data_IF_678882319703
#
_entry.id   IF_678882319703
#
_cell.length_a   1.000
_cell.length_b   1.000
_cell.length_c   1.000
_cell.angle_alpha   90.00
_cell.angle_beta   90.00
_cell.angle_gamma   90.00
#
_symmetry.space_group_name_H-M   'P 1'
#
loop_
_entity.id
_entity.type
_entity.pdbx_description
1 polymer ?
#
# COMPACT_ATOMS: atom_id res chain seq x y z
N UNK A 1 -21.98 -30.97 -24.14
CA UNK A 1 -22.66 -29.36 -23.15
C UNK A 1 -23.92 -30.28 -22.27
N UNK A 2 -24.73 -30.86 -22.50
CA UNK A 2 -25.97 -31.33 -21.69
C UNK A 2 -25.55 -32.18 -20.05
N UNK A 3 -24.77 -33.19 -20.20
CA UNK A 3 -24.34 -33.92 -19.24
C UNK A 3 -23.59 -32.62 -18.35
N UNK A 4 -22.05 -31.37 -18.97
CA UNK A 4 -22.41 -30.91 -18.19
C UNK A 4 -23.07 -29.97 -17.33
N UNK A 5 -23.85 -29.71 -17.77
CA UNK A 5 -24.90 -28.22 -16.92
C UNK A 5 -26.35 -29.25 -16.07
N UNK A 6 -26.10 -30.68 -16.76
CA UNK A 6 -26.92 -31.80 -15.58
C UNK A 6 -26.21 -32.06 -14.42
N UNK A 7 -24.38 -32.13 -14.40
CA UNK A 7 -23.51 -32.35 -13.76
C UNK A 7 -23.70 -31.12 -12.76
N UNK A 8 -23.79 -29.92 -12.96
CA UNK A 8 -23.40 -28.68 -11.81
C UNK A 8 -24.94 -28.69 -11.49
N UNK A 9 -25.90 -28.83 -11.85
CA UNK A 9 -27.36 -29.21 -11.15
C UNK A 9 -27.55 -30.28 -9.95
N UNK A 10 -26.59 -31.45 -10.22
CA UNK A 10 -27.02 -32.36 -9.49
C UNK A 10 -25.89 -31.60 -8.29
N UNK A 11 -24.59 -31.34 -8.26
CA UNK A 11 -23.78 -30.90 -7.36
C UNK A 11 -24.11 -29.58 -6.63
N UNK A 12 -25.30 -28.54 -7.37
CA UNK A 12 -25.41 -27.73 -6.87
C UNK A 12 -26.94 -28.20 -5.43
N UNK A 13 -27.27 -29.52 -6.47
CA UNK A 13 -28.52 -30.50 -5.36
C UNK A 13 -27.87 -30.43 -4.19
N UNK A 14 -27.02 -31.60 -4.21
CA UNK A 14 -25.85 -31.99 -3.17
C UNK A 14 -25.49 -31.48 -1.85
N UNK A 15 -25.48 -29.29 -2.02
CA UNK A 15 -25.07 -28.63 -1.45
C UNK A 15 -25.98 -28.92 -0.88
N UNK A 16 -27.79 -28.52 -1.84
CA UNK A 16 -28.57 -27.78 -1.09
C UNK A 16 -29.06 -29.03 -0.06
N UNK A 17 -29.12 -30.30 -0.11
CA UNK A 17 -29.33 -31.36 1.06
C UNK A 17 -29.02 -31.28 2.27
N UNK A 18 -27.45 -31.20 2.55
CA UNK A 18 -26.75 -31.13 3.60
C UNK A 18 -25.87 -29.71 3.72
N UNK A 19 -27.07 -28.78 3.87
CA UNK A 19 -26.33 -27.98 4.26
C UNK A 19 -25.40 -27.55 5.30
N UNK A 20 -25.04 -28.03 6.63
CA UNK A 20 -24.00 -28.03 7.51
C UNK A 20 -23.04 -28.84 7.17
N UNK A 21 -23.22 -29.42 6.40
CA UNK A 21 -22.09 -30.44 5.81
C UNK A 21 -21.04 -29.65 5.30
N UNK A 22 -22.05 -29.29 4.25
CA UNK A 22 -20.64 -28.66 3.11
C UNK A 22 -20.65 -27.06 3.68
N UNK A 23 -21.41 -26.73 4.41
CA UNK A 23 -20.63 -24.98 4.70
C UNK A 23 -19.41 -25.41 5.52
N UNK A 24 -19.52 -26.37 6.18
CA UNK A 24 -18.27 -26.55 7.48
C UNK A 24 -17.32 -27.14 6.47
N UNK A 25 -17.26 -27.70 5.21
CA UNK A 25 -16.09 -28.29 4.60
C UNK A 25 -15.45 -26.75 3.29
N UNK A 26 -16.55 -26.30 3.48
CA UNK A 26 -16.33 -25.13 2.17
C UNK A 26 -15.08 -23.45 3.51
N UNK A 27 -15.73 -23.61 4.31
CA UNK A 27 -15.18 -22.77 5.58
C UNK A 27 -13.77 -22.44 5.24
N UNK A 28 -13.02 -24.18 5.34
CA UNK A 28 -11.83 -24.00 4.94
C UNK A 28 -11.56 -23.02 3.77
N UNK A 29 -11.80 -23.44 2.77
CA UNK A 29 -11.13 -23.12 1.17
C UNK A 29 -12.13 -21.40 1.43
N UNK A 30 -12.84 -21.49 2.10
CA UNK A 30 -13.17 -19.83 1.87
C UNK A 30 -12.66 -18.48 2.46
N UNK A 31 -11.78 -19.27 3.81
CA UNK A 31 -11.15 -18.57 4.83
C UNK A 31 -9.62 -18.82 4.33
N UNK A 32 -9.27 -19.71 3.50
CA UNK A 32 -8.36 -19.86 2.64
C UNK A 32 -8.12 -18.86 1.50
N UNK A 33 -9.18 -18.94 0.66
CA UNK A 33 -9.09 -18.30 -0.84
C UNK A 33 -8.94 -16.65 -0.29
N UNK A 34 -10.16 -16.36 0.83
CA UNK A 34 -10.49 -15.10 1.11
C UNK A 34 -9.09 -14.77 2.09
N UNK A 35 -8.11 -15.33 2.51
CA UNK A 35 -7.32 -14.63 3.53
C UNK A 35 -6.13 -14.06 2.35
N UNK A 36 -5.90 -14.91 1.04
CA UNK A 36 -4.82 -14.62 -0.26
C UNK A 36 -5.77 -14.09 -0.95
N UNK A 37 -6.84 -13.56 -1.41
CA UNK A 37 -7.28 -12.52 -2.02
C UNK A 37 -7.25 -11.18 -1.14
N UNK A 38 -7.57 -10.93 0.42
CA UNK A 38 -7.33 -10.13 1.12
C UNK A 38 -5.93 -9.62 1.06
N UNK A 39 -4.86 -10.61 1.65
CA UNK A 39 -3.33 -9.82 1.61
C UNK A 39 -2.98 -9.34 0.00
N UNK A 40 -3.29 -9.95 -1.10
CA UNK A 40 -2.57 -9.58 -2.32
C UNK A 40 -3.43 -8.22 -2.68
N UNK A 41 -4.42 -8.37 -2.53
CA UNK A 41 -5.13 -6.94 -2.90
C UNK A 41 -4.97 -5.55 -1.45
N UNK A 42 -4.65 -6.33 -0.35
CA UNK A 42 -3.79 -5.43 0.56
C UNK A 42 -2.76 -4.66 0.00
N UNK A 43 -1.78 -5.41 -0.94
CA UNK A 43 -0.81 -5.62 -1.33
C UNK A 43 -0.50 -4.33 -2.54
N UNK A 44 -1.14 -4.79 -3.20
CA UNK A 44 -1.69 -4.09 -4.31
C UNK A 44 -1.80 -2.41 -4.38
N UNK A 45 -2.90 -1.96 -3.26
CA UNK A 45 -3.33 -1.24 -3.04
C UNK A 45 -2.37 -0.68 -2.77
N UNK A 46 -1.35 -0.79 -1.26
CA UNK A 46 -0.51 0.00 -0.92
C UNK A 46 0.90 0.27 -2.24
N UNK A 47 1.11 -0.39 -2.80
CA UNK A 47 1.46 -0.02 -4.20
C UNK A 47 1.47 0.68 -4.92
N UNK A 48 0.09 0.12 -5.08
CA UNK A 48 -0.69 1.94 -5.86
C UNK A 48 -0.77 3.07 -4.98
N UNK A 49 -1.18 3.04 -3.42
CA UNK A 49 -1.08 4.27 -2.77
C UNK A 49 0.53 4.92 -2.76
N UNK A 50 1.76 4.43 -2.85
CA UNK A 50 2.69 4.66 -2.63
C UNK A 50 3.46 5.08 -3.78
N UNK A 51 2.93 4.52 -5.34
CA UNK A 51 3.83 5.22 -6.42
C UNK A 51 2.44 6.24 -6.43
N UNK A 52 1.99 6.08 -6.25
CA UNK A 52 0.85 8.01 -6.55
C UNK A 52 1.60 8.88 -5.93
N UNK A 53 2.14 8.27 -4.55
CA UNK A 53 2.46 9.75 -3.88
C UNK A 53 4.23 9.91 -4.24
N UNK A 54 4.83 9.21 -4.54
CA UNK A 54 5.54 9.23 -6.11
C UNK A 54 5.67 10.27 -6.60
N UNK A 55 4.28 9.62 -7.56
CA UNK A 55 4.31 10.25 -8.92
C UNK A 55 4.44 12.06 -8.27
N UNK A 56 3.38 12.32 -7.34
CA UNK A 56 3.89 13.91 -6.64
C UNK A 56 4.73 14.17 -6.12
N UNK A 57 5.32 13.80 -5.47
CA UNK A 57 6.62 13.94 -4.85
C UNK A 57 8.15 14.14 -6.31
N UNK A 58 7.73 13.83 -7.07
CA UNK A 58 9.02 13.84 -8.05
C UNK A 58 9.75 12.50 -7.91
N UNK A 59 9.83 11.50 -8.82
CA UNK A 59 9.97 9.84 -8.70
C UNK A 59 11.91 9.90 -8.60
N UNK A 60 11.84 11.17 -9.07
CA UNK A 60 13.59 11.64 -9.21
C UNK A 60 14.46 12.06 -7.68
N UNK A 61 13.71 11.98 -6.42
CA UNK A 61 14.16 12.31 -5.20
C UNK A 61 15.01 11.05 -4.52
N UNK A 62 16.41 11.59 -4.08
CA UNK A 62 17.84 10.93 -3.32
C UNK A 62 17.70 11.85 -1.71
N UNK A 63 17.71 10.71 -1.39
CA UNK A 63 18.15 10.94 0.11
C UNK A 63 18.97 10.50 1.09
N UNK A 64 19.94 11.48 1.58
CA UNK A 64 20.79 11.23 2.28
C UNK A 64 20.86 11.25 3.46
N UNK A 65 21.21 10.48 4.02
CA UNK A 65 21.28 10.05 5.77
C UNK A 65 22.72 9.69 6.22
N UNK A 66 23.50 10.52 7.45
CA UNK A 66 24.50 9.59 8.13
C UNK A 66 24.34 9.00 9.26
N UNK A 67 24.92 8.35 9.06
CA UNK A 67 25.22 7.01 10.32
C UNK A 67 26.71 7.21 11.48
N UNK A 68 25.59 7.32 12.46
CA UNK A 68 26.72 7.52 13.49
C UNK A 68 27.30 6.30 13.99
N UNK A 69 28.88 6.28 14.23
CA UNK A 69 29.36 5.49 13.81
C UNK A 69 29.05 4.35 14.96
N UNK A 70 29.08 5.07 16.56
CA UNK A 70 28.82 4.36 17.99
C UNK A 70 27.65 3.82 18.11
N UNK A 71 26.65 4.81 17.07
CA UNK A 71 24.97 4.22 17.31
C UNK A 71 24.16 5.50 18.19
N UNK A 72 25.47 6.76 18.56
CA UNK A 72 24.84 7.79 19.19
C UNK A 72 24.60 9.00 17.95
N UNK A 73 24.03 9.80 17.55
CA UNK A 73 23.78 10.74 16.84
C UNK A 73 24.25 11.70 17.39
N UNK A 74 25.08 12.81 17.09
CA UNK A 74 25.21 14.43 17.10
C UNK A 74 24.84 15.28 16.31
N UNK A 75 25.32 16.14 16.83
CA UNK A 75 25.17 17.21 15.79
C UNK A 75 26.19 17.42 14.50
N UNK A 76 27.14 16.66 14.57
CA UNK A 76 28.35 15.91 13.63
C UNK A 76 27.66 15.19 12.72
N UNK A 77 26.78 14.15 13.40
CA UNK A 77 26.11 13.36 12.24
C UNK A 77 24.98 14.29 11.11
N UNK A 78 24.25 15.68 11.60
CA UNK A 78 23.12 15.95 10.71
C UNK A 78 23.91 17.23 9.52
N UNK A 79 23.21 17.46 9.01
CA UNK A 79 23.48 18.41 7.54
C UNK A 79 23.47 19.31 7.82
N UNK A 80 24.15 20.61 7.43
CA UNK A 80 24.11 22.16 7.76
C UNK A 80 23.81 22.88 6.19
N UNK A 81 22.92 23.96 6.28
CA UNK A 81 23.46 24.91 5.38
C UNK A 81 24.25 24.86 4.33
N UNK A 82 25.74 24.63 5.03
CA UNK A 82 26.51 25.06 3.93
C UNK A 82 27.08 23.63 3.38
N UNK A 83 26.71 22.50 4.01
CA UNK A 83 26.37 21.24 3.20
C UNK A 83 25.79 21.30 1.96
N UNK A 84 24.34 22.18 2.08
CA UNK A 84 23.62 22.29 1.55
C UNK A 84 23.99 22.79 -0.08
N UNK A 85 24.50 24.11 0.59
CA UNK A 85 25.43 24.57 -0.75
C UNK A 85 26.42 23.96 -1.18
N UNK A 86 27.20 23.58 -0.51
CA UNK A 86 28.38 22.97 -1.42
C UNK A 86 28.31 21.21 -2.36
N UNK A 87 26.89 20.91 -1.87
CA UNK A 87 26.58 19.76 -2.63
C UNK A 87 25.65 20.35 -4.04
N UNK A 88 24.99 21.80 -3.45
CA UNK A 88 24.31 22.32 -4.56
C UNK A 88 25.57 23.32 -5.69
N UNK A 89 26.87 23.83 -5.26
CA UNK A 89 27.40 24.21 -6.01
C UNK A 89 28.62 22.82 -7.16
N UNK A 90 29.04 21.42 -5.98
CA UNK A 90 28.94 20.94 -7.16
C UNK A 90 28.42 20.16 -8.28
N UNK A 91 27.22 19.83 -7.77
CA UNK A 91 26.28 18.97 -9.01
C UNK A 91 25.39 20.10 -10.04
N UNK A 92 25.36 21.52 -9.50
CA UNK A 92 24.24 22.35 -10.35
C UNK A 92 23.30 22.02 -10.72
N UNK A 93 22.67 22.73 -12.02
CA UNK A 93 21.51 22.44 -12.25
C UNK A 93 21.35 20.53 -13.03
N UNK A 94 21.96 19.63 -12.33
CA UNK A 94 21.63 18.14 -12.00
C UNK A 94 21.06 17.91 -10.97
N UNK A 95 21.14 18.88 -9.88
CA UNK A 95 20.06 18.83 -9.28
C UNK A 95 19.66 20.38 -8.46
N UNK A 96 18.45 20.28 -9.05
CA UNK A 96 18.14 22.06 -9.21
C UNK A 96 17.81 21.85 -7.95
N UNK A 97 17.15 21.20 -7.09
CA UNK A 97 17.07 21.86 -5.62
C UNK A 97 17.05 20.49 -4.56
N UNK A 98 17.36 21.46 -3.06
CA UNK A 98 18.50 20.69 -2.37
C UNK A 98 17.65 21.02 -0.78
N UNK A 99 16.87 20.65 -0.18
CA UNK A 99 16.67 20.94 1.24
C UNK A 99 16.97 19.93 2.09
N UNK A 100 17.39 20.07 3.60
CA UNK A 100 16.95 19.21 4.43
C UNK A 100 15.95 19.28 4.92
N UNK A 101 14.87 18.35 5.57
CA UNK A 101 13.93 18.21 5.78
C UNK A 101 13.82 19.18 7.11
N UNK A 102 13.39 20.35 7.35
CA UNK A 102 13.40 21.08 8.67
C UNK A 102 11.52 20.75 8.70
N UNK A 103 11.07 20.01 9.02
CA UNK A 103 9.43 20.09 9.90
C UNK A 103 9.92 20.43 11.06
N UNK A 104 9.04 21.16 11.74
CA UNK A 104 8.50 21.09 12.86
C UNK A 104 7.15 21.46 13.14
N UNK A 105 6.69 20.64 14.42
CA UNK A 105 4.96 20.86 14.90
C UNK A 105 5.12 22.29 16.02
N UNK A 106 4.20 22.89 15.43
CA UNK A 106 4.30 24.58 15.86
C UNK A 106 2.49 24.64 16.37
N UNK A 107 2.05 25.45 16.46
CA UNK A 107 0.68 26.16 17.44
C UNK A 107 0.66 27.39 16.10
N UNK A 108 -0.85 27.30 15.13
CA UNK A 108 -0.87 28.09 14.54
C UNK A 108 -2.00 29.13 15.10
N UNK A 109 -2.33 30.26 15.30
CA UNK A 109 -2.90 30.93 15.88
C UNK A 109 -3.21 32.57 15.00
N UNK A 110 -4.30 33.07 14.80
CA UNK A 110 -5.33 33.99 14.24
C UNK A 110 -5.34 35.19 15.29
N UNK A 111 -4.72 34.92 16.42
CA UNK A 111 -4.77 36.11 17.30
C UNK A 111 -6.11 36.08 18.44
N UNK A 112 -6.95 35.58 17.52
CA UNK A 112 -8.12 35.18 18.52
C UNK A 112 -8.03 33.56 18.80
N UNK A 113 -9.18 33.29 19.54
CA UNK A 113 -8.87 32.18 20.67
C UNK A 113 -9.29 31.15 19.32
N UNK A 114 -8.53 30.74 18.19
CA UNK A 114 -8.92 29.76 17.59
C UNK A 114 -7.57 29.55 17.05
N UNK A 115 -6.80 27.78 17.80
CA UNK A 115 -5.41 27.39 17.52
C UNK A 115 -5.60 26.59 17.08
N UNK A 116 -4.66 26.03 16.36
CA UNK A 116 -4.66 24.38 15.64
C UNK A 116 -2.77 24.15 15.81
N UNK A 117 -2.43 22.62 16.04
CA UNK A 117 -1.62 22.55 15.90
C UNK A 117 -1.51 22.37 14.10
N UNK A 118 0.21 22.37 13.77
CA UNK A 118 0.36 22.46 12.04
C UNK A 118 1.42 21.93 12.46
N UNK A 119 2.28 21.29 11.03
CA UNK A 119 3.74 21.18 10.61
C UNK A 119 4.03 22.75 9.77
N UNK A 120 4.79 23.03 11.04
CA UNK A 120 6.22 24.30 9.60
C UNK A 120 6.74 23.58 8.64
N UNK A 121 7.04 23.36 7.76
CA UNK A 121 7.87 23.18 6.61
C UNK A 121 9.11 24.94 5.88
N UNK A 122 10.09 24.42 6.23
CA UNK A 122 10.64 25.50 6.00
C UNK A 122 11.12 25.30 4.43
N UNK A 123 11.25 25.82 3.83
CA UNK A 123 11.12 25.63 2.15
C UNK A 123 12.49 26.76 1.25
N UNK A 124 12.93 26.46 0.23
CA UNK A 124 13.59 27.52 -0.50
C UNK A 124 12.97 27.94 -1.44
N UNK A 125 13.14 29.13 -2.71
CA UNK A 125 12.46 29.29 -3.40
C UNK A 125 12.71 28.27 -4.57
N UNK A 126 11.38 27.65 -5.24
CA UNK A 126 11.35 26.75 -6.43
C UNK A 126 11.40 25.27 -6.16
N UNK A 127 10.49 24.92 -4.72
CA UNK A 127 9.64 24.03 -4.24
C UNK A 127 8.58 23.53 -4.87
N UNK A 128 8.50 24.19 -5.35
CA UNK A 128 7.05 23.93 -5.76
C UNK A 128 6.98 23.67 -7.50
N UNK A 129 8.31 23.48 -7.76
CA UNK A 129 8.61 22.95 -9.29
C UNK A 129 8.93 21.67 -8.97
N UNK A 130 9.83 21.08 -7.96
CA UNK A 130 10.12 19.83 -7.53
C UNK A 130 8.77 18.77 -6.53
N UNK A 131 8.37 19.99 -5.74
CA UNK A 131 6.49 19.12 -5.42
C UNK A 131 5.50 19.91 -6.25
N UNK A 132 5.33 19.42 -7.02
CA UNK A 132 3.67 19.99 -7.37
C UNK A 132 2.64 20.04 -6.41
N UNK A 133 2.19 21.57 -6.43
CA UNK A 133 1.41 21.62 -5.08
C UNK A 133 0.13 22.87 -6.36
N UNK A 134 -1.05 22.35 -6.00
CA UNK A 134 -2.17 22.71 -6.35
C UNK A 134 -2.71 24.81 -5.81
N UNK A 135 -2.15 25.80 -6.25
CA UNK A 135 -2.34 26.80 -5.60
C UNK A 135 -3.23 27.57 -6.01
N UNK A 136 -4.14 27.57 -4.79
CA UNK A 136 -5.77 28.45 -5.31
C UNK A 136 -5.92 30.04 -5.33
N UNK A 137 -4.92 30.45 -4.58
CA UNK A 137 -4.45 32.05 -4.60
C UNK A 137 -2.92 32.58 -4.25
N UNK A 138 -2.75 33.07 -4.45
CA UNK A 138 -1.43 34.19 -4.62
C UNK A 138 -0.02 33.03 -5.30
N UNK A 139 1.28 33.06 -4.27
CA UNK A 139 2.18 32.24 -4.62
C UNK A 139 2.97 31.74 -3.55
N UNK A 140 3.72 30.56 -3.77
CA UNK A 140 4.65 30.21 -2.86
C UNK A 140 5.73 30.80 -2.65
N UNK A 141 6.57 30.47 -1.65
CA UNK A 141 7.62 30.95 -1.35
C UNK A 141 8.66 31.47 -2.39
N UNK A 142 9.42 32.49 -2.60
CA UNK A 142 9.96 33.01 -3.48
C UNK A 142 11.50 33.30 -2.94
N UNK A 143 12.73 33.59 -3.84
CA UNK A 143 13.32 33.84 -3.49
C UNK A 143 13.87 35.18 -3.14
N UNK A 144 12.68 35.99 -2.85
CA UNK A 144 13.15 37.80 -2.12
C UNK A 144 12.32 37.38 -1.22
N UNK A 145 11.60 36.21 -0.56
CA UNK A 145 11.05 35.95 0.70
C UNK A 145 12.07 35.30 1.53
N UNK A 146 13.05 34.54 0.96
CA UNK A 146 14.26 33.78 1.47
C UNK A 146 15.46 34.93 1.85
N UNK A 147 15.76 35.56 0.95
CA UNK A 147 17.09 36.76 0.62
C UNK A 147 16.61 37.57 1.66
N UNK A 148 15.33 38.20 1.77
CA UNK A 148 14.87 39.60 2.52
C UNK A 148 14.77 38.44 4.38
N UNK A 149 14.82 37.15 4.38
CA UNK A 149 13.84 36.61 5.58
C UNK A 149 12.39 37.38 5.84
N UNK A 150 11.66 37.52 5.14
CA UNK A 150 10.01 37.87 5.22
C UNK A 150 9.35 36.60 5.90
N UNK A 151 8.82 36.81 6.73
CA UNK A 151 7.74 36.30 7.45
C UNK A 151 6.37 36.08 6.72
N UNK A 152 6.70 35.18 5.66
CA UNK A 152 5.91 34.65 4.46
C UNK A 152 4.93 33.58 4.73
N UNK A 153 3.51 32.74 4.83
CA UNK A 153 3.29 31.88 4.84
C UNK A 153 2.54 31.48 3.80
N UNK A 154 2.55 30.48 3.51
CA UNK A 154 1.49 29.69 2.63
C UNK A 154 1.22 28.55 3.15
N UNK A 155 -0.27 28.76 2.86
CA UNK A 155 -1.78 27.43 3.68
C UNK A 155 -2.12 27.01 2.81
N UNK A 156 -2.29 25.52 3.72
CA UNK A 156 -3.86 25.12 3.10
C UNK A 156 -5.00 25.33 3.16
N UNK A 157 -5.99 24.96 2.09
CA UNK A 157 -7.01 25.45 1.79
C UNK A 157 -8.45 25.58 3.00
N UNK A 158 -8.20 23.97 3.97
CA UNK A 158 -8.75 24.33 5.12
C UNK A 158 -8.26 25.12 6.18
N UNK A 159 -7.19 25.83 6.42
CA UNK A 159 -6.60 26.45 7.22
C UNK A 159 -7.69 28.19 7.07
N UNK A 160 -7.47 28.65 5.79
CA UNK A 160 -7.62 29.62 4.94
C UNK A 160 -9.45 29.99 5.78
N UNK A 161 -10.06 29.01 5.39
CA UNK A 161 -11.99 28.60 5.25
C UNK A 161 -12.28 28.46 6.86
N UNK A 162 -11.18 27.69 7.92
CA UNK A 162 -11.73 27.89 9.11
C UNK A 162 -11.27 29.04 9.80
N UNK A 163 -10.27 29.43 9.49
CA UNK A 163 -9.65 31.27 10.20
C UNK A 163 -10.23 32.32 9.19
N UNK A 164 -10.14 32.44 8.34
CA UNK A 164 -10.75 33.50 7.65
C UNK A 164 -12.07 33.35 7.18
N UNK A 165 -12.92 32.30 7.28
CA UNK A 165 -13.93 32.12 6.28
C UNK A 165 -14.53 31.87 4.57
N UNK A 166 -12.97 32.37 4.33
CA UNK A 166 -12.56 32.21 2.75
C UNK A 166 -11.40 31.49 2.16
N UNK A 167 -11.64 30.99 1.12
CA UNK A 167 -10.27 30.61 0.33
C UNK A 167 -9.37 31.97 0.13
N UNK A 168 -9.72 32.86 -0.15
CA UNK A 168 -8.49 33.63 -0.74
C UNK A 168 -8.12 34.60 0.69
N UNK A 169 -7.50 34.13 1.65
CA UNK A 169 -6.58 34.84 2.60
C UNK A 169 -5.21 35.62 2.32
N UNK A 170 -5.07 35.93 1.00
CA UNK A 170 -3.90 36.65 0.84
C UNK A 170 -4.05 37.96 1.37
N UNK A 171 -2.70 38.35 1.97
CA UNK A 171 -2.41 39.57 2.99
C UNK A 171 -2.89 39.60 4.05
N UNK A 172 -3.66 38.54 5.03
CA UNK A 172 -3.74 38.17 5.92
C UNK A 172 -2.77 37.67 7.36
N UNK A 173 -2.84 38.08 8.22
CA UNK A 173 -1.77 37.64 9.12
C UNK A 173 -2.14 36.52 10.12
N UNK A 174 -1.40 35.90 10.49
CA UNK A 174 -1.22 34.67 11.04
C UNK A 174 0.31 34.38 12.21
N UNK A 175 -0.14 33.74 13.74
CA UNK A 175 0.82 33.61 14.45
C UNK A 175 1.17 32.22 14.38
N UNK A 176 2.41 32.16 14.17
CA UNK A 176 3.03 30.73 14.49
C UNK A 176 3.62 31.19 16.03
N UNK A 177 3.04 29.85 16.86
CA UNK A 177 3.86 30.04 18.61
C UNK A 177 4.44 28.75 18.69
N UNK A 178 5.94 29.15 19.35
CA UNK A 178 6.89 28.10 19.60
C UNK A 178 7.00 27.97 20.99
N UNK A 179 7.79 27.12 21.45
CA UNK A 179 8.50 27.50 23.12
C UNK A 179 9.11 28.77 23.15
N UNK A 180 9.47 29.09 22.06
CA UNK A 180 10.83 30.24 22.24
C UNK A 180 9.84 31.91 21.99
N UNK A 181 8.44 31.58 21.66
CA UNK A 181 7.83 32.84 21.66
C UNK A 181 6.15 32.61 20.43
N UNK A 182 6.21 33.90 19.91
CA UNK A 182 4.89 34.23 18.86
C UNK A 182 5.70 34.90 17.89
N UNK A 183 5.87 34.63 16.51
CA UNK A 183 6.03 35.23 15.09
C UNK A 183 4.76 35.72 14.27
N UNK A 184 4.57 36.62 13.81
CA UNK A 184 4.09 37.32 13.26
C UNK A 184 4.12 36.75 11.54
N UNK A 185 3.37 36.21 11.05
CA UNK A 185 3.59 35.76 9.32
C UNK A 185 2.51 36.38 8.37
N UNK A 186 2.79 36.83 7.19
CA UNK A 186 1.98 37.12 6.40
C UNK A 186 1.35 35.94 5.40
N UNK A 187 -0.01 35.83 4.64
CA UNK A 187 -0.43 34.72 3.86
C UNK A 187 -0.06 35.13 2.75
N UNK A 188 1.01 34.73 2.16
CA UNK A 188 1.39 35.06 0.29
C UNK A 188 1.03 33.66 -0.46
N UNK A 189 0.09 32.94 -0.02
CA UNK A 189 -0.44 31.88 -1.32
C UNK A 189 -1.44 30.68 -0.24
N UNK A 190 -2.24 30.09 -1.01
CA UNK A 190 -2.99 29.31 -0.79
C UNK A 190 -3.46 28.13 -1.64
N UNK A 191 -3.10 26.83 -1.06
CA UNK A 191 -2.77 25.53 -1.84
C UNK A 191 -3.59 24.48 -1.45
N UNK A 192 -4.30 23.70 -1.97
CA UNK A 192 -5.13 22.28 -2.25
C UNK A 192 -4.50 21.48 -1.65
N UNK A 193 -4.19 20.82 -0.85
CA UNK A 193 -3.69 19.42 -0.10
C UNK A 193 -3.71 18.61 -0.88
N UNK A 194 -3.12 18.03 -1.17
CA UNK A 194 -3.00 16.60 -2.38
C UNK A 194 -3.70 15.85 -1.77
N UNK A 195 -4.74 15.33 -2.62
CA UNK A 195 -5.71 13.89 -1.56
C UNK A 195 -4.57 12.68 -1.14
N UNK A 196 -3.58 12.82 -0.64
CA UNK A 196 -2.68 11.59 0.23
C UNK A 196 -3.63 10.88 0.67
N UNK A 197 -3.58 9.33 0.42
CA UNK A 197 -3.91 8.48 1.08
C UNK A 197 -3.72 7.72 2.49
N UNK A 198 -2.16 8.23 2.27
CA UNK A 198 -1.36 8.41 3.53
C UNK A 198 -1.75 9.28 5.15
N UNK A 199 -1.93 10.62 4.22
CA UNK A 199 -2.89 11.46 5.20
C UNK A 199 -4.28 10.81 5.48
N UNK A 200 -5.27 10.67 4.60
CA UNK A 200 -6.09 10.13 5.31
C UNK A 200 -5.68 8.92 6.19
N UNK A 201 -5.05 7.74 6.03
CA UNK A 201 -4.99 6.44 6.68
C UNK A 201 -4.77 6.91 7.98
N UNK A 202 -3.89 8.47 8.36
CA UNK A 202 -3.53 8.75 9.63
C UNK A 202 -4.36 9.49 10.19
N UNK A 203 -5.83 9.65 9.84
CA UNK A 203 -7.19 10.48 10.51
C UNK A 203 -7.21 11.61 10.09
N UNK A 204 -6.76 12.48 8.73
CA UNK A 204 -6.70 13.87 8.45
C UNK A 204 -5.52 14.19 9.18
N UNK A 205 -4.38 14.18 8.19
CA UNK A 205 -3.33 14.68 8.93
C UNK A 205 -2.86 16.32 9.85
N UNK A 206 -2.08 16.29 10.13
CA UNK A 206 -1.95 17.50 10.62
C UNK A 206 -1.59 18.47 9.76
N UNK A 207 -2.49 19.70 9.55
CA UNK A 207 -2.73 20.19 8.93
C UNK A 207 -0.68 21.20 8.15
N UNK A 208 -0.42 21.29 7.05
CA UNK A 208 0.67 21.39 6.75
C UNK A 208 0.99 23.22 6.22
N UNK A 209 2.00 23.82 6.85
CA UNK A 209 2.26 25.60 6.06
C UNK A 209 3.28 25.66 5.95
N UNK A 210 4.01 26.31 5.07
CA UNK A 210 5.14 26.58 4.40
C UNK A 210 5.52 28.02 4.52
N UNK A 211 6.91 28.06 5.26
CA UNK A 211 7.44 29.29 5.01
C UNK A 211 9.08 29.32 4.83
N UNK A 212 9.57 30.27 4.77
CA UNK A 212 11.23 30.70 3.67
C UNK A 212 12.21 29.71 4.93
N UNK A 213 12.85 28.73 4.54
CA UNK A 213 13.67 28.56 5.18
C UNK A 213 14.62 28.99 5.98
N UNK A 214 15.07 30.55 5.33
CA UNK A 214 15.99 31.05 6.31
C UNK A 214 15.63 31.52 7.20
N UNK A 215 14.42 31.77 8.05
CA UNK A 215 13.69 31.83 8.93
C UNK A 215 13.85 31.14 10.17
N UNK A 216 14.02 29.49 9.78
CA UNK A 216 14.30 28.63 10.80
C UNK A 216 15.32 27.73 10.54
N UNK A 217 15.72 27.43 9.67
CA UNK A 217 16.95 27.18 9.43
C UNK A 217 18.28 27.90 9.13
N UNK A 218 18.94 28.68 10.70
CA UNK A 218 20.09 29.26 10.34
C UNK A 218 21.53 28.49 10.15
N UNK A 219 22.16 29.00 10.17
CA UNK A 219 23.57 28.21 10.06
C UNK A 219 24.25 27.28 11.17
N UNK A 220 23.56 27.49 12.73
CA UNK A 220 23.61 26.45 13.66
C UNK A 220 21.98 25.96 13.28
N UNK A 221 21.52 25.23 12.43
CA UNK A 221 20.67 24.40 12.46
C UNK A 221 21.12 22.99 11.82
N UNK A 222 20.23 21.99 12.23
CA UNK A 222 21.07 21.22 11.83
C UNK A 222 19.77 19.84 10.97
N UNK A 223 20.14 19.33 10.05
CA UNK A 223 18.72 18.23 9.64
C UNK A 223 18.91 17.42 9.55
N UNK A 224 18.58 16.33 9.61
CA UNK A 224 18.36 15.04 9.79
C UNK A 224 18.97 14.09 8.54
N UNK A 225 18.35 14.84 7.20
CA UNK A 225 18.29 13.96 6.17
C UNK A 225 18.94 15.08 4.98
N UNK A 226 19.42 14.61 3.94
CA UNK A 226 19.74 15.72 2.61
C UNK A 226 19.04 14.82 1.44
N UNK A 227 17.36 15.61 0.95
CA UNK A 227 16.92 15.68 0.12
C UNK A 227 17.36 16.45 -0.90
N UNK A 228 17.67 15.55 -2.26
CA UNK A 228 18.25 15.84 -3.57
C UNK A 228 17.84 15.62 -4.74
N UNK A 229 16.69 16.44 -5.39
CA UNK A 229 15.66 16.45 -6.51
C UNK A 229 16.31 16.26 -7.49
N UNK A 230 16.22 15.13 -8.42
CA UNK A 230 17.72 15.04 -9.11
C UNK A 230 16.52 15.55 -10.67
N UNK A 231 17.40 16.22 -11.36
CA UNK A 231 16.94 16.66 -12.90
C UNK A 231 16.53 14.94 -13.72
N UNK A 232 15.06 15.10 -14.06
CA UNK A 232 14.47 13.82 -14.79
C UNK A 232 15.31 13.11 -16.06
N UNK A 233 16.01 14.11 -16.65
CA UNK A 233 17.21 13.58 -17.45
C UNK A 233 18.32 12.83 -16.78
N UNK A 234 18.76 12.90 -15.76
CA UNK A 234 20.16 12.54 -15.37
C UNK A 234 20.28 11.00 -15.43
N UNK A 235 21.23 10.37 -15.41
CA UNK A 235 21.34 9.34 -14.75
C UNK A 235 21.29 9.03 -13.35
N UNK A 236 20.19 8.90 -12.51
CA UNK A 236 20.03 8.66 -11.52
C UNK A 236 21.31 7.53 -10.47
N UNK A 237 21.67 6.45 -11.04
CA UNK A 237 22.30 5.20 -10.24
C UNK A 237 23.76 6.09 -10.36
N UNK A 238 24.12 6.95 -11.80
CA UNK A 238 25.65 6.51 -11.90
C UNK A 238 25.59 8.22 -11.13
N UNK A 239 24.48 9.52 -11.05
CA UNK A 239 24.39 10.43 -10.16
C UNK A 239 24.61 10.32 -8.56
N UNK A 240 23.94 9.09 -8.03
CA UNK A 240 23.34 8.91 -6.98
C UNK A 240 25.03 8.05 -6.39
N UNK A 241 25.49 7.25 -7.06
CA UNK A 241 27.39 7.47 -6.54
C UNK A 241 28.06 8.64 -6.84
N UNK A 242 28.09 8.81 -7.79
CA UNK A 242 28.68 10.41 -7.52
C UNK A 242 28.25 11.41 -6.09
N UNK A 243 27.26 11.34 -5.86
CA UNK A 243 26.78 12.18 -4.72
C UNK A 243 27.39 11.36 -3.53
N UNK A 244 26.99 9.67 -2.88
CA UNK A 244 27.59 9.42 -2.40
C UNK A 244 28.62 9.71 -1.61
N UNK A 245 29.97 9.31 -3.11
CA UNK A 245 30.92 9.37 -2.18
C UNK A 245 31.27 11.34 -2.18
N UNK A 246 30.78 11.71 -3.01
CA UNK A 246 30.66 13.33 -2.57
C UNK A 246 30.30 13.97 -1.16
N UNK A 247 29.24 13.57 -1.19
CA UNK A 247 28.58 14.10 0.66
C UNK A 247 29.79 13.04 1.53
N UNK A 248 30.25 11.76 1.27
CA UNK A 248 31.02 10.90 2.52
C UNK A 248 32.02 11.59 2.31
N UNK A 249 32.81 12.29 1.60
CA UNK A 249 34.16 12.89 1.73
C UNK A 249 33.47 14.48 2.23
N UNK A 250 32.76 15.02 2.31
CA UNK A 250 32.30 16.46 3.09
C UNK A 250 31.72 16.10 4.63
N UNK A 251 32.00 15.39 4.43
CA UNK A 251 30.92 14.35 5.98
C UNK A 251 31.95 13.57 6.70
N UNK A 252 33.14 14.06 6.01
CA UNK A 252 34.55 13.50 6.16
C UNK A 252 34.44 11.87 6.94
N UNK A 253 33.53 11.04 5.99
CA UNK A 253 32.53 9.31 6.41
C UNK A 253 33.21 8.79 5.61
N UNK A 254 33.10 7.75 5.69
CA UNK A 254 33.07 6.25 4.43
C UNK A 254 31.70 6.04 4.29
N UNK A 255 31.80 6.34 3.11
CA UNK A 255 30.51 5.42 2.07
C UNK A 255 29.63 4.61 2.51
N UNK A 256 30.21 3.45 3.32
CA UNK A 256 29.28 2.69 4.14
C UNK A 256 28.40 3.32 5.33
N UNK A 257 28.81 4.31 5.81
CA UNK A 257 28.77 5.24 7.05
C UNK A 257 27.72 6.46 6.02
N UNK A 258 27.20 6.60 4.98
CA UNK A 258 26.45 7.36 4.17
C UNK A 258 25.46 6.27 3.57
N UNK A 259 23.85 6.64 4.13
CA UNK A 259 22.86 5.44 3.32
C UNK A 259 22.31 6.80 2.78
N UNK A 260 22.27 6.19 1.18
CA UNK A 260 21.75 6.80 0.17
C UNK A 260 20.19 6.45 -0.73
N UNK A 261 18.80 6.39 -0.06
CA UNK A 261 18.25 6.01 -0.65
C UNK A 261 17.39 6.84 -1.52
N UNK A 262 16.53 5.59 -2.18
CA UNK A 262 15.98 6.14 -3.72
C UNK A 262 14.48 5.51 -3.70
N UNK A 263 13.14 6.71 -4.00
CA UNK A 263 11.89 6.35 -4.04
C UNK A 263 11.88 4.52 -4.60
N UNK A 264 13.33 4.07 -5.27
CA UNK A 264 12.50 3.20 -6.25
C UNK A 264 13.12 1.82 -4.95
N UNK A 265 14.56 2.12 -4.12
CA UNK A 265 14.70 1.41 -3.19
C UNK A 265 13.71 1.09 -2.07
N UNK A 266 12.47 2.49 -1.45
CA UNK A 266 11.87 2.37 -1.03
C UNK A 266 10.21 1.68 -1.27
N UNK A 267 10.04 1.30 -2.54
CA UNK A 267 9.42 0.59 -3.22
C UNK A 267 9.81 -0.59 -2.79
N UNK A 268 11.10 -0.95 -3.25
CA UNK A 268 11.57 -2.53 -3.19
C UNK A 268 11.13 -3.32 -1.65
N UNK A 269 11.76 -2.30 -0.87
CA UNK A 269 12.07 -2.76 0.25
C UNK A 269 10.03 -2.84 0.94
N UNK A 270 9.13 -2.33 0.16
CA UNK A 270 7.94 -2.77 0.36
C UNK A 270 7.31 -3.59 -0.35
N UNK A 271 8.12 -3.89 -1.65
CA UNK A 271 7.55 -5.36 -2.17
C UNK A 271 8.17 -6.35 -1.35
N UNK A 272 9.25 -6.32 -0.69
CA UNK A 272 9.65 -7.73 0.39
C UNK A 272 8.77 -7.57 1.48
N UNK A 273 8.94 -6.63 2.05
CA UNK A 273 8.31 -6.66 3.08
C UNK A 273 6.32 -7.47 2.93
N UNK A 274 5.86 -6.76 1.56
CA UNK A 274 4.11 -7.87 1.46
C UNK A 274 5.16 -9.05 1.04
N UNK A 275 5.75 -9.12 0.13
CA UNK A 275 6.58 -10.50 -0.07
C UNK A 275 6.67 -11.65 0.83
N UNK A 276 6.86 -11.43 2.24
CA UNK A 276 7.03 -11.98 3.64
C UNK A 276 5.89 -11.85 3.58
N UNK A 277 4.81 -11.32 4.03
CA UNK A 277 3.51 -11.78 4.40
C UNK A 277 2.57 -12.01 3.60
N UNK A 278 2.61 -11.97 2.37
CA UNK A 278 2.11 -13.04 1.47
C UNK A 278 2.31 -14.29 1.47
N UNK A 279 4.00 -14.76 1.86
CA UNK A 279 4.15 -16.08 1.76
C UNK A 279 3.79 -16.74 3.19
N UNK A 280 3.67 -15.55 4.27
CA UNK A 280 2.83 -16.13 5.78
C UNK A 280 1.57 -16.41 5.60
N UNK A 281 1.29 -15.77 5.57
CA UNK A 281 -0.44 -16.15 4.81
C UNK A 281 -0.94 -17.18 3.97
N UNK A 282 -0.18 -17.14 2.85
CA UNK A 282 -0.04 -18.52 1.60
C UNK A 282 0.33 -19.71 2.48
N UNK A 283 0.84 -19.67 3.62
CA UNK A 283 1.53 -20.89 4.63
C UNK A 283 0.29 -21.23 5.27
N UNK A 284 -0.26 -20.77 5.66
CA UNK A 284 -1.63 -20.90 6.77
C UNK A 284 -3.11 -20.92 5.69
N UNK A 285 -3.06 -20.19 4.40
CA UNK A 285 -4.36 -20.56 3.80
C UNK A 285 -3.80 -21.90 3.15
N UNK A 286 -3.04 -22.27 2.84
CA UNK A 286 -2.48 -24.08 2.31
C UNK A 286 -2.96 -24.61 3.47
N UNK A 287 -2.50 -24.61 4.51
CA UNK A 287 -3.29 -25.65 5.72
C UNK A 287 -4.45 -25.05 5.79
N UNK A 288 -5.07 -24.36 5.44
CA UNK A 288 -6.92 -24.25 5.99
C UNK A 288 -7.45 -24.71 4.52
N UNK A 289 -6.67 -24.71 3.27
CA UNK A 289 -6.78 -25.57 1.83
C UNK A 289 -6.78 -27.09 2.09
N UNK A 290 -5.84 -27.71 3.18
CA UNK A 290 -5.87 -29.02 3.14
C UNK A 290 -6.92 -29.36 4.03
N UNK A 291 -7.47 -28.53 5.23
CA UNK A 291 -7.83 -29.13 5.88
C UNK A 291 -9.60 -28.89 5.10
N UNK A 292 -9.62 -28.34 4.59
CA UNK A 292 -11.00 -27.97 3.22
C UNK A 292 -11.06 -29.30 2.52
N UNK A 293 -9.80 -29.33 2.12
CA UNK A 293 -9.79 -30.20 1.05
C UNK A 293 -10.43 -31.61 1.74
N UNK A 294 -9.47 -32.10 2.77
CA UNK A 294 -10.20 -33.39 3.71
C UNK A 294 -11.47 -33.41 3.61
N UNK A 295 -11.72 -32.48 4.41
CA UNK A 295 -13.75 -32.00 4.03
C UNK A 295 -14.16 -32.32 3.11
N UNK A 296 -13.75 -32.16 2.60
CA UNK A 296 -14.22 -32.40 0.51
C UNK A 296 -14.54 -33.67 0.41
N UNK A 297 -13.14 -34.58 0.90
CA UNK A 297 -12.78 -35.87 0.50
C UNK A 297 -13.80 -36.35 1.32
N UNK A 298 -13.79 -36.07 2.91
CA UNK A 298 -14.74 -37.10 3.63
C UNK A 298 -16.85 -36.71 3.07
N UNK A 299 -16.71 -36.08 2.67
CA UNK A 299 -18.61 -35.67 2.33
C UNK A 299 -18.68 -36.69 0.74
N UNK A 300 -17.64 -36.55 0.08
CA UNK A 300 -17.74 -37.06 -1.21
C UNK A 300 -17.47 -38.66 -1.12
N UNK A 301 -17.01 -38.86 0.24
CA UNK A 301 -17.20 -40.78 0.59
C UNK A 301 -18.14 -41.19 0.96
N UNK A 302 -18.60 -40.25 1.81
CA UNK A 302 -20.77 -40.11 2.68
C UNK A 302 -21.42 -40.37 1.32
N UNK A 303 -21.25 -39.38 0.68
CA UNK A 303 -21.84 -39.56 -0.67
C UNK A 303 -21.66 -40.34 -1.34
N UNK A 304 -20.80 -40.83 -2.01
CA UNK A 304 -20.89 -42.30 -2.83
C UNK A 304 -21.06 -43.45 -1.67
N UNK A 305 -21.20 -43.48 -0.76
CA UNK A 305 -21.92 -44.71 0.30
C UNK A 305 -23.20 -44.10 0.26
N UNK A 306 -23.67 -43.27 0.25
CA UNK A 306 -25.56 -43.15 0.20
C UNK A 306 -25.64 -43.40 -1.23
N UNK A 307 -25.23 -43.41 -2.25
CA UNK A 307 -25.50 -43.32 -3.55
C UNK A 307 -25.00 -44.93 -4.42
N UNK A 308 -24.49 -45.35 -3.92
CA UNK A 308 -23.92 -47.40 -3.83
C UNK A 308 -24.64 -47.49 -4.72
N UNK A 309 -26.45 -48.01 -4.37
CA UNK A 309 -27.20 -48.36 -5.09
C UNK A 309 -27.16 -47.82 -6.30
N UNK A 310 -27.61 -46.59 -6.79
CA UNK A 310 -27.52 -45.73 -7.99
C UNK A 310 -26.44 -46.05 -8.89
N UNK A 311 -25.24 -45.99 -8.16
CA UNK A 311 -24.13 -46.30 -9.30
C UNK A 311 -24.23 -47.94 -9.63
N UNK A 312 -24.45 -48.50 -8.79
CA UNK A 312 -24.48 -50.14 -8.95
C UNK A 312 -25.57 -50.47 -10.31
N UNK A 313 -26.86 -49.36 -9.93
CA UNK A 313 -27.55 -50.14 -11.45
C UNK A 313 -26.73 -49.33 -12.68
N UNK A 314 -26.38 -47.90 -12.30
CA UNK A 314 -25.84 -47.11 -13.68
C UNK A 314 -24.45 -48.28 -14.32
N UNK A 315 -23.73 -49.09 -13.74
CA UNK A 315 -22.83 -49.90 -13.84
C UNK A 315 -23.65 -51.42 -14.24
N UNK A 316 -24.74 -51.71 -14.04
CA UNK A 316 -25.10 -53.18 -14.78
C UNK A 316 -26.06 -52.32 -16.04
N UNK A 317 -26.25 -51.33 -16.19
CA UNK A 317 -27.01 -50.52 -17.29
C UNK A 317 -25.70 -49.92 -18.89
N UNK A 318 -24.32 -50.84 -18.34
CA UNK A 318 -23.08 -50.30 -19.19
C UNK A 318 -22.40 -48.91 -19.18
N UNK A 319 -22.78 -48.71 -17.82
CA UNK A 319 -21.68 -46.82 -17.65
C UNK A 319 -20.54 -47.53 -17.42
N UNK A 320 -19.35 -46.63 -18.53
CA UNK A 320 -18.13 -46.72 -18.28
C UNK A 320 -17.46 -46.43 -16.87
N UNK A 321 -16.45 -46.87 -16.33
CA UNK A 321 -16.21 -46.60 -14.63
C UNK A 321 -15.54 -45.48 -14.96
N UNK A 322 -15.05 -44.53 -15.99
CA UNK A 322 -14.24 -43.41 -16.21
C UNK A 322 -15.82 -42.63 -16.37
N UNK A 323 -16.95 -42.66 -16.65
CA UNK A 323 -18.17 -41.64 -16.82
C UNK A 323 -18.09 -41.79 -15.35
N UNK A 324 -18.41 -42.17 -14.70
CA UNK A 324 -18.32 -41.98 -12.89
C UNK A 324 -17.77 -41.64 -12.26
N UNK A 325 -16.41 -41.69 -12.51
CA UNK A 325 -15.23 -40.50 -12.26
C UNK A 325 -14.90 -39.53 -12.54
N UNK A 326 -15.54 -39.69 -14.08
CA UNK A 326 -15.57 -37.73 -14.20
C UNK A 326 -16.72 -36.84 -13.74
N UNK A 327 -17.75 -38.06 -13.32
CA UNK A 327 -18.77 -37.16 -12.69
C UNK A 327 -18.68 -36.57 -11.28
N UNK A 328 -17.92 -37.30 -10.27
CA UNK A 328 -17.34 -37.03 -8.94
C UNK A 328 -16.86 -36.06 -8.93
N UNK A 329 -15.41 -36.28 -10.19
CA UNK A 329 -14.45 -35.30 -9.99
C UNK A 329 -15.14 -33.57 -10.47
N UNK A 330 -16.25 -33.58 -11.51
CA UNK A 330 -16.58 -32.35 -11.70
C UNK A 330 -17.32 -32.02 -10.68
N UNK A 331 -18.18 -32.80 -9.73
CA UNK A 331 -19.22 -32.70 -8.68
C UNK A 331 -18.13 -31.83 -7.23
N UNK A 332 -16.98 -32.60 -7.27
CA UNK A 332 -15.61 -32.34 -6.14
C UNK A 332 -15.46 -30.55 -6.77
N UNK A 333 -15.07 -30.63 -7.75
CA UNK A 333 -14.62 -29.24 -8.22
C UNK A 333 -15.31 -28.19 -8.27
N UNK A 334 -16.63 -28.31 -8.54
CA UNK A 334 -17.85 -27.16 -8.18
C UNK A 334 -18.05 -26.97 -6.68
N UNK A 335 -18.08 -27.87 -6.04
CA UNK A 335 -18.28 -27.49 -4.52
C UNK A 335 -16.79 -26.75 -4.33
N UNK A 336 -15.75 -26.90 -4.39
CA UNK A 336 -14.61 -26.06 -4.63
C UNK A 336 -14.68 -24.81 -5.20
N UNK A 337 -15.08 -24.73 -6.30
CA UNK A 337 -14.84 -23.62 -7.24
C UNK A 337 -15.89 -22.77 -6.25
N UNK A 338 -17.26 -22.85 -5.94
CA UNK A 338 -18.26 -22.38 -5.44
C UNK A 338 -17.60 -21.70 -4.06
N UNK A 339 -17.20 -22.75 -3.43
CA UNK A 339 -16.10 -22.07 -2.23
C UNK A 339 -15.47 -21.53 -2.08
N UNK A 340 -14.12 -21.34 -3.23
CA UNK A 340 -13.14 -20.39 -3.85
C UNK A 340 -14.35 -19.26 -4.03
N UNK A 341 -15.05 -18.79 -4.63
CA UNK A 341 -15.51 -17.48 -5.43
C UNK A 341 -16.13 -16.94 -4.60
N UNK A 342 -17.31 -17.75 -3.22
CA UNK A 342 -17.37 -17.02 -2.06
C UNK A 342 -16.52 -16.79 -1.38
N UNK A 343 -15.34 -17.24 -0.87
CA UNK A 343 -13.88 -16.89 -0.26
C UNK A 343 -13.46 -15.46 -1.20
N UNK A 344 -13.21 -15.25 -2.16
CA UNK A 344 -12.81 -13.98 -3.14
C UNK A 344 -13.50 -13.44 -2.98
N UNK A 345 -14.71 -13.37 -3.12
CA UNK A 345 -16.24 -12.33 -2.74
C UNK A 345 -15.89 -11.79 -1.43
N UNK A 346 -15.75 -12.53 -0.22
CA UNK A 346 -15.69 -12.13 1.02
C UNK A 346 -14.12 -11.48 1.56
N UNK A 347 -13.17 -11.97 0.89
CA UNK A 347 -11.73 -11.01 0.77
C UNK A 347 -11.58 -9.93 0.42
N UNK A 348 -12.73 -9.71 -0.78
CA UNK A 348 -12.80 -8.33 -2.06
C UNK A 348 -13.34 -7.35 -0.89
N UNK A 349 -14.56 -8.20 -0.40
CA UNK A 349 -15.70 -7.08 0.36
C UNK A 349 -14.97 -6.74 1.90
N UNK A 350 -13.95 -7.52 2.14
CA UNK A 350 -13.03 -7.22 3.83
C UNK A 350 -12.88 -5.97 3.35
N UNK A 351 -11.60 -6.29 2.51
CA UNK A 351 -10.93 -4.86 2.26
C UNK A 351 -11.44 -4.15 1.58
N UNK A 352 -12.22 -3.80 0.61
CA UNK A 352 -12.79 -2.98 0.19
C UNK A 352 -13.74 -2.00 1.37
N UNK A 353 -14.53 -2.72 2.43
CA UNK A 353 -15.10 -2.02 3.24
C UNK A 353 -14.15 -1.76 4.44
N UNK A 354 -12.51 -2.00 4.51
CA UNK A 354 -11.78 -1.30 5.29
C UNK A 354 -11.12 -0.07 4.48
N UNK A 355 -11.12 -0.12 3.02
CA UNK A 355 -10.59 0.85 2.16
C UNK A 355 -11.52 2.21 2.18
N UNK A 356 -13.04 1.53 2.00
CA UNK A 356 -13.69 3.11 2.73
C UNK A 356 -13.92 3.40 4.35
N UNK A 357 -13.51 2.57 5.21
CA UNK A 357 -13.62 3.48 6.43
C UNK A 357 -12.35 4.10 6.67
N UNK A 358 -11.23 4.13 6.00
CA UNK A 358 -9.72 4.51 5.53
C UNK A 358 -9.97 5.75 4.46
N UNK A 359 -10.60 5.79 3.46
CA UNK A 359 -10.72 6.47 2.52
C UNK A 359 -10.11 6.46 1.32
N UNK A 360 -9.72 4.96 1.49
CA UNK A 360 -8.45 4.15 0.29
C UNK A 360 -9.15 3.36 -0.93
N UNK A 361 -9.42 3.96 -2.38
CA UNK A 361 -9.53 3.40 -3.29
C UNK A 361 -9.01 1.44 -3.25
N UNK A 362 -9.94 0.58 -3.26
CA UNK A 362 -9.19 -0.78 -3.30
C UNK A 362 -8.97 -1.12 -4.43
N UNK A 363 -7.21 -1.27 -5.22
CA UNK A 363 -7.11 -1.96 -5.95
C UNK A 363 -7.48 -3.63 -5.98
N UNK A 364 -7.66 -4.07 -6.55
CA UNK A 364 -8.26 -5.49 -6.98
C UNK A 364 -7.76 -5.90 -8.25
N UNK A 365 -6.82 -6.81 -8.50
CA UNK A 365 -6.33 -7.36 -10.14
C UNK A 365 -7.27 -8.53 -10.54
N UNK A 366 -7.84 -8.27 -11.37
CA UNK A 366 -8.93 -9.21 -11.54
C UNK A 366 -8.63 -10.93 -12.42
N UNK A 367 -6.71 -10.89 -12.84
CA UNK A 367 -6.70 -11.83 -12.68
C UNK A 367 -6.44 -12.81 -11.24
N UNK A 368 -5.95 -12.17 -10.46
CA UNK A 368 -5.90 -12.84 -9.13
C UNK A 368 -7.31 -13.87 -8.92
N UNK A 369 -8.54 -13.41 -9.18
CA UNK A 369 -9.63 -13.98 -9.30
C UNK A 369 -9.75 -15.29 -9.89
N UNK A 370 -8.92 -15.04 -11.12
CA UNK A 370 -9.27 -15.89 -12.11
C UNK A 370 -7.94 -17.16 -11.52
N UNK A 371 -7.00 -16.83 -10.72
CA UNK A 371 -6.28 -17.70 -10.49
C UNK A 371 -6.90 -18.47 -9.12
N UNK A 372 -7.58 -17.86 -8.08
CA UNK A 372 -7.61 -18.29 -7.09
C UNK A 372 -9.09 -19.44 -7.05
N UNK A 373 -9.51 -18.80 -7.87
CA UNK A 373 -11.42 -20.38 -8.47
C UNK A 373 -10.13 -20.89 -9.02
N UNK A 374 -9.58 -20.78 -10.34
CA UNK A 374 -8.86 -21.95 -10.61
C UNK A 374 -8.42 -22.55 -9.94
N UNK A 375 -7.37 -22.38 -8.74
CA UNK A 375 -6.39 -22.93 -8.00
C UNK A 375 -7.77 -23.95 -6.83
N UNK A 376 -8.67 -23.19 -6.22
CA UNK A 376 -9.63 -23.81 -5.67
C UNK A 376 -10.60 -25.18 -5.93
N UNK A 377 -10.36 -24.83 -7.60
CA UNK A 377 -10.78 -26.11 -8.69
C UNK A 377 -10.02 -27.28 -8.42
N UNK A 378 -8.84 -27.35 -9.01
CA UNK A 378 -8.24 -27.76 -8.59
C UNK A 378 -7.75 -28.40 -7.06
N UNK A 379 -8.19 -28.19 -6.37
CA UNK A 379 -7.82 -28.51 -4.68
C UNK A 379 -9.00 -29.48 -4.95
N UNK A 380 -10.31 -28.98 -5.28
CA UNK A 380 -11.59 -30.00 -5.27
C UNK A 380 -11.23 -31.44 -6.22
N UNK A 381 -10.20 -31.25 -7.22
CA UNK A 381 -10.15 -32.08 -7.99
C UNK A 381 -9.45 -32.91 -7.62
N UNK A 382 -8.37 -32.35 -6.79
CA UNK A 382 -7.05 -33.38 -5.93
C UNK A 382 -7.92 -34.43 -5.11
N UNK A 383 -8.17 -33.66 -3.84
CA UNK A 383 -8.94 -34.47 -3.11
C UNK A 383 -10.56 -35.38 -3.14
N UNK A 384 -10.74 -35.06 -4.47
CA UNK A 384 -12.17 -35.85 -5.35
C UNK A 384 -11.57 -37.36 -5.70
N UNK A 385 -10.37 -37.27 -6.16
CA UNK A 385 -9.92 -38.44 -6.91
C UNK A 385 -9.73 -39.75 -5.86
N UNK A 386 -9.71 -39.79 -4.55
CA UNK A 386 -9.77 -40.70 -3.89
C UNK A 386 -11.11 -41.60 -4.35
N UNK A 387 -11.99 -40.54 -3.39
CA UNK A 387 -13.50 -41.03 -3.73
C UNK A 387 -13.96 -41.65 -4.72
N UNK A 388 -13.77 -40.28 -5.65
CA UNK A 388 -14.26 -41.01 -7.33
C UNK A 388 -13.73 -42.39 -7.46
N UNK A 389 -12.68 -42.50 -7.57
CA UNK A 389 -12.08 -43.83 -7.32
C UNK A 389 -12.80 -45.08 -6.78
N UNK A 390 -12.95 -44.74 -5.50
CA UNK A 390 -13.74 -45.90 -5.08
C UNK A 390 -15.53 -45.86 -5.30
N UNK A 391 -15.68 -44.90 -5.95
CA UNK A 391 -17.09 -44.86 -6.36
C UNK A 391 -16.79 -45.78 -7.89
N UNK A 392 -15.84 -45.67 -8.37
CA UNK A 392 -15.94 -46.00 -9.85
C UNK A 392 -15.38 -47.64 -9.77
N UNK A 393 -14.88 -48.16 -8.49
CA UNK A 393 -14.29 -49.43 -8.35
C UNK A 393 -15.40 -50.03 -7.54
N UNK A 394 -16.51 -49.36 -7.68
CA UNK A 394 -18.23 -50.28 -6.70
C UNK A 394 -18.43 -51.43 -7.66
N UNK A 395 -18.77 -52.42 -6.67
CA UNK A 395 -19.00 -53.89 -7.81
C UNK A 395 -20.63 -53.93 -7.78
N UNK A 396 -20.93 -53.70 -8.78
CA UNK A 396 -22.95 -53.91 -9.22
C UNK A 396 -23.48 -54.97 -8.30
N UNK A 397 -23.07 -56.04 -7.85
CA UNK A 397 -23.54 -57.14 -7.40
C UNK A 397 -23.20 -56.85 -5.96
N UNK A 398 -22.50 -56.06 -5.03
CA UNK A 398 -21.87 -55.72 -3.57
C UNK A 398 -22.98 -54.38 -3.48
N UNK A 399 -23.49 -53.73 -4.49
CA UNK A 399 -24.40 -52.36 -4.21
C UNK A 399 -25.97 -52.77 -4.41
#
# INVERSE_FOLDING_TARGET
>A
MMLFLENIKLALSAIRSNKMRSILTMLGIIIGIGSVIAIVSIGDTMRSVIAKEYENVGINRVIFYTMAADGVYTNDDMFTQDDIDQVKDAFGDRVPYIDTYCQDRKTLSNGKRQQEQVYVYAVDAGYDQVQPMELLCGRMIDQGDVEAKRHSLVIEKKIAENYFGTVNALGRTMEIIDNDGREEFTVVGVYKEADSVLTAMSGGGMPTVYVPNSIYFTPDSYGWELNCYVDETADINLLRTQMTNYVARMTNRTTDEVICVTAREEMSSIDSVMGILSAAVGAIAAISLLVGGIGIMNIMLVSVTERTREIGIRKALGARTNHILTQFLIESAIISAVGGLIGTLLGIGIVALGGLLIGVAVVVNPMIIVIAVGFSAMVGIFFGIYPARKAAAADPIEA
#
